data_IF_641946558308
#
_entry.id   IF_641946558308
#
_cell.length_a   1.000
_cell.length_b   1.000
_cell.length_c   1.000
_cell.angle_alpha   90.00
_cell.angle_beta   90.00
_cell.angle_gamma   90.00
#
_symmetry.space_group_name_H-M   'P 1'
#
loop_
_entity.id
_entity.type
_entity.pdbx_description
1 polymer ?
#
# COMPACT_ATOMS: atom_id res chain seq x y z
N UNK A 1 38.67 14.05 -15.84
CA UNK A 1 38.39 14.97 -16.82
C UNK A 1 37.66 15.23 -17.94
N UNK A 2 36.43 15.54 -17.43
CA UNK A 2 35.89 15.79 -19.09
C UNK A 2 35.78 17.11 -18.63
N UNK A 3 36.32 17.90 -19.96
CA UNK A 3 36.65 19.33 -20.44
C UNK A 3 35.06 19.81 -21.14
N UNK A 4 34.87 20.43 -20.63
CA UNK A 4 32.81 21.25 -21.45
C UNK A 4 33.45 22.38 -21.58
N UNK A 5 33.42 23.07 -22.71
CA UNK A 5 34.24 24.07 -23.07
C UNK A 5 33.30 25.31 -22.76
N UNK A 6 33.18 26.68 -22.27
CA UNK A 6 32.69 27.88 -21.48
C UNK A 6 32.13 28.30 -23.26
N UNK A 7 30.63 28.47 -23.44
CA UNK A 7 30.28 29.12 -24.60
C UNK A 7 28.56 29.26 -24.53
N UNK A 8 28.51 30.33 -23.01
CA UNK A 8 28.15 31.78 -23.81
C UNK A 8 27.00 31.63 -24.78
N UNK A 9 25.92 31.69 -24.42
CA UNK A 9 24.13 31.12 -24.88
C UNK A 9 23.26 31.32 -23.84
N UNK A 10 22.09 32.06 -23.28
CA UNK A 10 21.24 32.41 -22.26
C UNK A 10 20.09 31.43 -23.20
N UNK A 11 20.13 30.86 -24.28
CA UNK A 11 18.99 29.68 -24.29
C UNK A 11 19.51 28.60 -23.76
N UNK A 12 21.23 28.00 -23.72
CA UNK A 12 21.89 26.91 -23.55
C UNK A 12 21.24 26.47 -22.38
N UNK A 13 21.20 27.59 -20.96
CA UNK A 13 21.63 27.55 -19.97
C UNK A 13 20.31 27.00 -19.56
N UNK A 14 18.58 26.86 -20.19
CA UNK A 14 17.64 26.58 -20.03
C UNK A 14 17.73 25.07 -20.31
N UNK A 15 18.08 24.49 -21.39
CA UNK A 15 18.25 23.16 -22.16
C UNK A 15 19.19 22.37 -20.90
N UNK A 16 20.12 22.76 -20.92
CA UNK A 16 20.67 22.33 -19.32
C UNK A 16 20.21 21.69 -18.26
N UNK A 17 19.41 22.71 -17.76
CA UNK A 17 18.50 22.60 -16.74
C UNK A 17 17.22 21.67 -16.88
N UNK A 18 16.59 21.90 -17.75
CA UNK A 18 15.65 20.84 -18.26
C UNK A 18 16.32 19.36 -18.77
N UNK A 19 17.13 19.41 -19.05
CA UNK A 19 17.91 17.55 -19.14
C UNK A 19 18.62 17.41 -17.87
N UNK A 20 19.15 18.36 -16.96
CA UNK A 20 19.46 17.90 -15.83
C UNK A 20 18.46 17.19 -14.51
N UNK A 21 17.23 17.87 -14.91
CA UNK A 21 15.61 18.02 -14.10
C UNK A 21 15.19 16.53 -14.51
N UNK A 22 15.48 16.11 -16.41
CA UNK A 22 14.38 14.86 -16.56
C UNK A 22 15.36 13.48 -16.13
N UNK A 23 16.93 13.78 -15.54
CA UNK A 23 17.59 12.82 -14.97
C UNK A 23 17.90 12.49 -13.77
N UNK A 24 17.25 13.20 -12.96
CA UNK A 24 16.96 12.96 -11.52
C UNK A 24 15.27 12.78 -11.40
N UNK A 25 14.77 12.57 -12.21
CA UNK A 25 13.07 11.97 -12.39
C UNK A 25 13.29 10.72 -12.48
N UNK A 26 14.34 9.64 -13.41
CA UNK A 26 14.54 8.61 -13.75
C UNK A 26 15.20 7.88 -12.33
N UNK A 27 15.61 8.01 -11.27
CA UNK A 27 16.33 7.67 -10.00
C UNK A 27 15.38 7.73 -8.99
N UNK A 28 14.01 7.71 -8.80
CA UNK A 28 13.56 7.72 -7.63
C UNK A 28 11.71 7.12 -8.25
N UNK A 29 12.00 5.55 -8.25
CA UNK A 29 11.47 4.66 -8.47
C UNK A 29 12.15 3.29 -7.98
N UNK A 30 12.41 3.11 -6.77
CA UNK A 30 13.14 1.53 -6.01
C UNK A 30 12.00 1.44 -5.12
N UNK A 31 11.14 0.60 -5.80
CA UNK A 31 10.53 -0.13 -5.05
C UNK A 31 10.01 -1.31 -6.20
N UNK A 32 10.27 -2.31 -6.82
CA UNK A 32 9.96 -3.67 -7.54
C UNK A 32 9.16 -4.49 -6.38
N UNK A 33 7.89 -3.75 -6.27
CA UNK A 33 6.98 -4.99 -5.28
C UNK A 33 6.15 -5.34 -6.70
N UNK A 34 6.97 -5.90 -7.45
CA UNK A 34 6.60 -6.85 -8.80
C UNK A 34 6.34 -8.05 -8.12
N UNK A 35 5.08 -8.44 -7.37
CA UNK A 35 4.92 -9.44 -7.34
C UNK A 35 3.99 -10.22 -8.49
N UNK A 36 5.07 -10.93 -9.38
CA UNK A 36 4.78 -12.01 -10.14
C UNK A 36 3.84 -13.36 -10.11
N UNK A 37 2.75 -12.97 -9.28
CA UNK A 37 1.73 -13.96 -9.02
C UNK A 37 1.14 -13.96 -10.36
N UNK A 38 1.83 -15.64 -10.89
CA UNK A 38 1.58 -16.20 -11.88
C UNK A 38 -0.14 -16.70 -11.57
N UNK A 39 -1.02 -15.98 -12.35
CA UNK A 39 -2.42 -16.06 -12.34
C UNK A 39 -2.70 -16.93 -12.04
N UNK A 40 -3.04 -18.23 -11.26
CA UNK A 40 -3.83 -19.34 -11.02
C UNK A 40 -5.15 -18.72 -10.40
N UNK A 41 -6.63 -19.05 -11.18
CA UNK A 41 -7.55 -18.06 -10.24
C UNK A 41 -7.62 -19.36 -8.92
N UNK A 42 -7.39 -19.77 -8.40
CA UNK A 42 -7.69 -20.20 -6.83
C UNK A 42 -7.68 -18.75 -6.29
N UNK A 43 -9.33 -18.41 -6.00
CA UNK A 43 -9.86 -18.19 -5.17
C UNK A 43 -9.12 -18.12 -3.67
N UNK A 44 -7.92 -18.34 -3.29
CA UNK A 44 -7.02 -18.16 -1.75
C UNK A 44 -8.02 -17.33 -1.27
N UNK A 45 -9.11 -17.20 -0.57
CA UNK A 45 -9.50 -16.61 0.39
C UNK A 45 -8.28 -16.84 1.17
N UNK A 46 -7.40 -15.13 1.80
CA UNK A 46 -6.25 -15.12 2.43
C UNK A 46 -6.66 -15.46 3.31
N UNK A 47 -5.43 -16.86 4.24
CA UNK A 47 -5.73 -17.70 5.15
C UNK A 47 -5.00 -16.43 6.11
N UNK A 48 -6.58 -15.60 6.48
CA UNK A 48 -6.95 -14.49 7.67
C UNK A 48 -6.92 -15.43 9.06
N UNK A 49 -5.78 -15.52 9.76
CA UNK A 49 -5.74 -16.24 10.98
C UNK A 49 -7.02 -15.28 11.77
N UNK A 50 -8.31 -15.33 11.62
CA UNK A 50 -9.13 -14.84 12.42
C UNK A 50 -9.70 -15.88 13.57
N UNK A 51 -9.98 -15.49 14.71
CA UNK A 51 -10.58 -16.50 15.47
C UNK A 51 -12.52 -16.54 14.33
N UNK A 52 -12.82 -17.92 14.86
CA UNK A 52 -13.95 -18.23 14.08
C UNK A 52 -15.29 -17.25 14.77
N UNK A 53 -14.52 -16.80 15.69
CA UNK A 53 -16.24 -15.45 16.60
C UNK A 53 -15.80 -14.04 15.98
N UNK A 54 -14.64 -14.06 15.67
CA UNK A 54 -14.18 -12.62 14.96
C UNK A 54 -14.81 -12.78 13.84
N UNK A 55 -14.02 -13.82 12.96
CA UNK A 55 -14.94 -13.97 11.65
C UNK A 55 -16.26 -13.77 11.28
N UNK A 56 -17.41 -14.45 12.05
CA UNK A 56 -18.70 -14.69 12.47
C UNK A 56 -19.10 -13.14 12.77
N UNK A 57 -18.26 -12.21 13.30
CA UNK A 57 -18.73 -11.17 14.13
C UNK A 57 -18.24 -10.13 12.99
N UNK A 58 -17.03 -10.20 12.20
CA UNK A 58 -17.16 -9.46 10.82
C UNK A 58 -17.66 -9.64 10.00
N UNK A 59 -18.60 -10.92 9.47
CA UNK A 59 -19.59 -11.02 8.36
C UNK A 59 -20.55 -10.14 8.89
N UNK A 60 -20.98 -10.95 10.27
CA UNK A 60 -22.39 -10.49 10.94
C UNK A 60 -22.66 -8.74 10.59
N UNK A 61 -21.26 -7.95 11.06
CA UNK A 61 -21.50 -6.74 11.48
C UNK A 61 -21.23 -6.23 9.40
N UNK A 62 -20.88 -7.05 8.34
CA UNK A 62 -21.27 -6.67 6.85
C UNK A 62 -19.93 -6.20 6.56
N UNK A 63 -18.47 -6.69 7.15
CA UNK A 63 -17.39 -6.53 7.10
C UNK A 63 -16.78 -8.05 6.33
N UNK A 64 -15.51 -7.91 5.79
CA UNK A 64 -14.85 -8.54 5.24
C UNK A 64 -13.27 -8.93 5.34
N UNK A 65 -13.49 -10.21 6.18
CA UNK A 65 -12.18 -11.07 6.98
C UNK A 65 -11.04 -10.31 5.84
N UNK A 66 -9.78 -9.28 6.38
CA UNK A 66 -8.86 -8.92 5.74
C UNK A 66 -7.26 -8.91 6.46
N UNK A 67 -6.17 -8.58 5.96
CA UNK A 67 -5.12 -8.15 6.87
C UNK A 67 -4.74 -7.00 6.96
N UNK A 68 -4.99 -6.16 8.05
CA UNK A 68 -4.81 -5.11 8.75
C UNK A 68 -3.36 -4.48 8.62
N UNK A 69 -2.87 -3.72 7.90
CA UNK A 69 -1.21 -3.39 7.75
C UNK A 69 -1.30 -2.08 9.14
N UNK A 70 -0.92 -2.18 10.01
CA UNK A 70 -0.57 -1.28 10.89
C UNK A 70 0.22 0.03 10.55
N UNK A 71 0.43 1.07 11.23
CA UNK A 71 1.46 1.97 10.75
C UNK A 71 2.81 2.04 11.11
N UNK A 72 3.33 0.48 11.97
CA UNK A 72 4.41 0.34 12.59
C UNK A 72 4.73 -0.91 11.40
N UNK A 73 3.84 -1.37 10.51
CA UNK A 73 4.53 -1.95 9.20
C UNK A 73 4.00 -3.57 9.44
N UNK A 74 3.37 -3.94 10.39
CA UNK A 74 2.68 -4.60 11.49
C UNK A 74 1.85 -5.34 10.80
N UNK A 75 1.39 -6.92 10.08
CA UNK A 75 0.33 -7.12 9.72
C UNK A 75 -0.56 -8.22 10.69
N UNK A 76 -1.98 -7.40 10.90
CA UNK A 76 -2.18 -7.95 11.75
C UNK A 76 -3.48 -8.79 11.28
N UNK A 77 -4.04 -9.68 11.32
CA UNK A 77 -5.39 -10.11 11.18
C UNK A 77 -6.86 -9.65 11.80
N UNK A 78 -7.84 -8.87 10.73
CA UNK A 78 -8.95 -8.33 10.96
C UNK A 78 -9.79 -8.12 10.07
N UNK A 79 -11.27 -7.11 10.17
CA UNK A 79 -11.84 -6.90 9.40
C UNK A 79 -11.90 -5.50 8.73
N UNK A 80 -12.45 -5.67 7.22
CA UNK A 80 -12.35 -4.33 6.69
C UNK A 80 -13.96 -3.85 6.21
N UNK A 81 -14.73 -3.09 6.57
CA UNK A 81 -15.72 -2.24 6.51
C UNK A 81 -16.00 -1.83 5.08
N UNK A 82 -17.16 -1.48 4.43
CA UNK A 82 -16.75 -1.33 3.31
C UNK A 82 -17.19 0.41 3.43
N UNK A 83 -17.37 1.07 4.41
CA UNK A 83 -17.33 2.27 5.28
C UNK A 83 -15.45 2.65 5.17
N UNK A 84 -14.63 1.59 4.51
CA UNK A 84 -13.17 2.00 4.97
C UNK A 84 -12.46 1.89 6.22
N UNK A 85 -13.34 1.50 7.25
CA UNK A 85 -13.13 1.14 8.43
C UNK A 85 -11.75 -0.05 8.86
N UNK A 86 -11.37 -0.06 9.03
CA UNK A 86 -10.40 -1.66 9.48
C UNK A 86 -10.47 -2.05 11.11
N UNK A 87 -10.94 -2.81 11.61
CA UNK A 87 -10.82 -3.07 13.17
C UNK A 87 -9.85 -4.44 13.21
N UNK A 88 -8.96 -4.66 14.24
CA UNK A 88 -8.24 -5.56 14.51
C UNK A 88 -8.92 -6.51 15.25
N UNK A 89 -8.92 -8.12 15.26
CA UNK A 89 -9.60 -9.11 15.96
C UNK A 89 -10.07 -8.78 17.42
N UNK A 90 -8.87 -7.76 18.11
CA UNK A 90 -9.31 -7.70 19.39
C UNK A 90 -10.43 -6.47 19.76
N UNK A 91 -10.29 -5.29 19.27
CA UNK A 91 -11.36 -4.66 18.82
C UNK A 91 -12.79 -4.56 18.11
N UNK A 92 -12.67 -5.63 17.68
CA UNK A 92 -14.00 -6.40 16.98
C UNK A 92 -15.03 -7.10 17.81
N UNK A 93 -13.92 -7.91 18.68
CA UNK A 93 -14.65 -8.83 19.79
C UNK A 93 -15.12 -8.20 20.97
N UNK A 94 -14.11 -6.92 21.22
CA UNK A 94 -14.31 -5.65 21.97
C UNK A 94 -15.58 -5.02 21.94
N UNK A 95 -16.17 -5.20 20.62
CA UNK A 95 -17.40 -4.09 20.42
C UNK A 95 -16.71 -2.68 20.25
N UNK A 96 -15.58 -2.61 20.27
CA UNK A 96 -15.23 -1.31 20.24
C UNK A 96 -15.38 -0.68 18.54
N UNK A 97 -15.22 -1.33 17.78
CA UNK A 97 -15.34 -1.16 15.99
C UNK A 97 -15.95 -2.47 15.42
N UNK A 98 -16.52 -1.62 14.57
CA UNK A 98 -17.42 -2.81 13.23
C UNK A 98 -18.81 -3.15 14.08
N UNK A 99 -19.32 -2.51 15.57
CA UNK A 99 -20.48 -2.73 15.54
C UNK A 99 -21.43 -1.45 14.92
N UNK A 100 -22.36 -2.49 14.00
CA UNK A 100 -23.62 -1.16 13.53
C UNK A 100 -24.62 -1.41 14.88
N UNK A 101 -24.18 -0.61 15.18
CA UNK A 101 -25.19 0.84 16.06
C UNK A 101 -25.39 1.36 15.19
#
# INVERSE_FOLDING_TARGET
MISVPFFRRPGRVLCSVIVAAAVFAAGCSSSPDTVQQKQIPRYQQPLIDLTEDARASCSYAGGTPSLIRELNGAQTPGCQFANGKRCSQQSLLSGSCGAVL
#
